data_IF_481487793658
#
_entry.id   IF_481487793658
#
_cell.length_a   1.000
_cell.length_b   1.000
_cell.length_c   1.000
_cell.angle_alpha   90.00
_cell.angle_beta   90.00
_cell.angle_gamma   90.00
#
_symmetry.space_group_name_H-M   'P 1'
#
loop_
_entity.id
_entity.type
_entity.pdbx_description
1 polymer ?
#
# COMPACT_ATOMS: atom_id res chain seq x y z
N UNK A 1 16.63 -4.48 -29.85
CA UNK A 1 16.98 -5.19 -28.43
C UNK A 1 17.24 -4.19 -27.68
N UNK A 2 17.80 -2.73 -28.26
CA UNK A 2 18.41 -1.30 -27.12
C UNK A 2 17.00 -0.88 -26.14
N UNK A 3 15.98 -0.93 -27.10
CA UNK A 3 14.60 -0.33 -26.04
C UNK A 3 14.37 -1.10 -25.25
N UNK A 4 14.30 -2.10 -25.37
CA UNK A 4 13.53 -3.07 -24.13
C UNK A 4 14.58 -2.56 -22.18
N UNK A 5 15.32 -2.00 -22.45
CA UNK A 5 16.20 -1.68 -22.03
C UNK A 5 16.05 -0.20 -20.96
N UNK A 6 15.51 0.59 -21.91
CA UNK A 6 15.51 1.63 -21.56
C UNK A 6 14.18 1.67 -20.42
N UNK A 7 13.23 0.91 -20.11
CA UNK A 7 12.53 1.08 -19.37
C UNK A 7 12.30 -0.27 -17.77
N UNK A 8 13.49 -0.49 -18.32
CA UNK A 8 13.85 -2.38 -17.59
C UNK A 8 13.58 -2.00 -15.91
N UNK A 9 14.10 -1.07 -15.41
CA UNK A 9 14.27 -0.24 -14.01
C UNK A 9 12.64 -0.21 -13.94
N UNK A 10 12.42 0.71 -14.64
CA UNK A 10 10.38 1.36 -14.18
C UNK A 10 9.66 0.07 -14.80
N UNK A 11 9.87 -0.58 -15.31
CA UNK A 11 8.64 -2.18 -15.64
C UNK A 11 9.26 -3.04 -14.03
N UNK A 12 10.38 -3.42 -13.49
CA UNK A 12 10.55 -3.77 -12.55
C UNK A 12 10.09 -3.77 -11.59
N UNK A 13 10.48 -1.98 -11.13
CA UNK A 13 9.31 -1.59 -10.27
C UNK A 13 8.34 -1.07 -10.00
N UNK A 14 7.58 -1.47 -11.13
CA UNK A 14 6.13 -1.37 -11.40
C UNK A 14 5.69 -2.72 -10.56
N UNK A 15 6.12 -3.97 -11.52
CA UNK A 15 6.04 -5.33 -10.98
C UNK A 15 5.90 -5.56 -9.59
N UNK A 16 7.13 -4.68 -8.77
CA UNK A 16 7.48 -5.31 -7.65
C UNK A 16 6.73 -4.26 -6.72
N UNK A 17 5.97 -3.24 -6.71
CA UNK A 17 4.66 -2.83 -6.51
C UNK A 17 3.35 -3.32 -6.90
N UNK A 18 3.28 -4.05 -7.82
CA UNK A 18 2.19 -4.34 -7.92
C UNK A 18 1.77 -5.78 -7.00
N UNK A 19 2.81 -6.31 -6.56
CA UNK A 19 2.81 -7.84 -5.59
C UNK A 19 2.67 -7.15 -3.87
N UNK A 20 2.76 -5.89 -3.67
CA UNK A 20 2.32 -5.11 -2.58
C UNK A 20 0.43 -5.19 -2.60
N UNK A 21 -0.02 -4.70 -3.68
CA UNK A 21 -1.31 -4.24 -3.51
C UNK A 21 -2.28 -5.23 -2.90
N UNK A 22 -3.44 -4.66 -2.28
CA UNK A 22 -4.61 -6.00 -1.57
C UNK A 22 -4.77 -6.57 -2.20
N UNK A 23 -4.80 -7.75 -1.85
CA UNK A 23 -5.88 -8.79 -2.59
C UNK A 23 -7.01 -9.23 -1.91
N UNK A 24 -7.53 -9.90 -3.18
CA UNK A 24 -9.35 -10.22 -2.53
C UNK A 24 -9.75 -10.48 -1.16
N UNK A 25 -8.31 -11.26 -0.76
CA UNK A 25 -8.88 -11.90 0.81
C UNK A 25 -8.41 -11.29 2.11
N UNK A 26 -7.78 -10.05 1.65
CA UNK A 26 -7.25 -8.79 2.39
C UNK A 26 -8.41 -8.30 2.77
N UNK A 27 -9.51 -8.10 1.91
CA UNK A 27 -10.36 -7.44 1.98
C UNK A 27 -11.51 -7.83 2.38
N UNK A 28 -11.65 -9.11 2.33
CA UNK A 28 -12.81 -10.19 2.95
C UNK A 28 -12.58 -10.06 3.98
N UNK A 29 -10.77 -9.96 4.93
CA UNK A 29 -11.03 -9.94 5.98
C UNK A 29 -11.68 -8.85 6.86
N UNK A 30 -10.87 -7.72 5.84
CA UNK A 30 -11.58 -6.09 6.39
C UNK A 30 -13.09 -6.00 6.60
N UNK A 31 -14.08 -6.77 5.55
CA UNK A 31 -15.21 -6.66 5.43
C UNK A 31 -15.87 -7.70 6.70
N UNK A 32 -15.20 -8.61 7.54
CA UNK A 32 -15.20 -9.30 8.30
C UNK A 32 -14.92 -8.56 9.80
N UNK A 33 -14.39 -7.48 9.30
CA UNK A 33 -14.24 -6.60 10.94
C UNK A 33 -14.84 -6.30 11.46
N UNK A 34 -14.82 -5.69 12.84
CA UNK A 34 -15.92 -5.00 13.73
C UNK A 34 -16.01 -4.11 13.89
N UNK A 35 -14.68 -3.54 13.22
CA UNK A 35 -15.08 -1.48 13.06
C UNK A 35 -13.44 -0.77 12.66
N UNK A 36 -13.23 0.05 12.36
CA UNK A 36 -12.48 0.89 11.49
C UNK A 36 -10.74 0.70 12.32
N UNK A 37 -10.72 0.19 13.62
CA UNK A 37 -9.66 0.45 14.24
C UNK A 37 -9.32 -1.09 13.86
N UNK A 38 -10.38 -2.44 13.71
CA UNK A 38 -9.49 -3.88 13.32
C UNK A 38 -8.92 -3.82 12.07
N UNK A 39 -10.12 -3.33 11.36
CA UNK A 39 -9.28 -2.78 9.80
C UNK A 39 -7.88 -1.78 9.85
N UNK A 40 -7.77 -1.49 11.00
CA UNK A 40 -6.44 -0.66 10.69
C UNK A 40 -5.48 -1.81 11.19
N UNK A 41 -5.20 -2.67 12.05
CA UNK A 41 -4.33 -3.69 12.36
C UNK A 41 -4.18 -4.60 11.20
N UNK A 42 -5.47 -5.25 10.75
CA UNK A 42 -5.47 -5.70 9.59
C UNK A 42 -4.30 -5.10 8.36
N UNK A 43 -4.28 -3.63 8.57
CA UNK A 43 -3.52 -3.10 7.38
C UNK A 43 -1.99 -2.92 7.80
N UNK A 44 -1.60 -2.74 9.14
CA UNK A 44 -0.42 -2.82 9.82
C UNK A 44 0.40 -3.91 9.64
N UNK A 45 -0.25 -5.25 9.14
CA UNK A 45 0.23 -6.37 8.28
C UNK A 45 0.91 -6.63 6.93
N UNK A 46 0.24 -5.33 5.87
CA UNK A 46 0.76 -5.39 4.84
C UNK A 46 1.54 -4.03 4.59
N UNK A 47 1.90 -3.84 3.27
CA UNK A 47 3.03 -2.83 2.92
C UNK A 47 2.47 -1.23 3.73
N UNK A 48 1.42 -0.90 4.15
CA UNK A 48 0.68 0.04 4.68
C UNK A 48 1.02 0.24 5.84
N UNK A 49 1.40 -0.74 7.01
CA UNK A 49 2.16 -0.42 7.95
C UNK A 49 3.39 0.12 8.16
N UNK A 50 4.02 0.21 7.22
CA UNK A 50 5.06 1.62 7.58
C UNK A 50 4.39 3.26 7.45
N UNK A 51 3.63 3.29 6.94
CA UNK A 51 2.33 4.44 7.11
C UNK A 51 1.31 4.23 8.19
N UNK A 52 0.88 3.38 8.74
CA UNK A 52 0.24 3.58 9.50
C UNK A 52 0.98 3.49 11.16
N UNK A 53 2.06 3.55 10.97
CA UNK A 53 3.10 3.48 12.70
C UNK A 53 3.38 4.80 12.47
N UNK A 54 2.88 5.92 10.98
CA UNK A 54 3.36 7.22 11.12
C UNK A 54 1.64 8.29 11.65
N UNK A 55 0.62 7.46 12.01
CA UNK A 55 -0.70 7.73 12.10
C UNK A 55 -1.23 8.18 13.52
N UNK A 56 -1.59 9.40 14.07
CA UNK A 56 -1.32 9.73 15.46
C UNK A 56 -3.07 9.45 15.60
N UNK A 57 -4.18 9.23 14.59
CA UNK A 57 -5.60 9.17 14.89
C UNK A 57 -6.31 8.39 13.52
N UNK A 58 -7.37 8.15 13.93
CA UNK A 58 -7.84 6.74 12.67
C UNK A 58 -8.76 8.16 11.79
N UNK A 59 -8.82 9.45 11.93
CA UNK A 59 -8.98 10.14 10.79
C UNK A 59 -7.87 10.61 9.77
N UNK A 60 -6.87 10.63 10.16
CA UNK A 60 -5.22 10.84 9.38
C UNK A 60 -5.32 9.89 8.28
N UNK A 61 -5.87 8.61 8.28
CA UNK A 61 -5.91 7.53 7.42
C UNK A 61 -6.00 8.14 5.79
N UNK A 62 -7.24 9.10 5.28
CA UNK A 62 -7.24 9.50 4.12
C UNK A 62 -5.86 10.01 3.67
N UNK A 63 -4.95 10.98 4.38
CA UNK A 63 -3.79 11.88 4.59
C UNK A 63 -2.37 10.80 4.68
N UNK A 64 -2.49 9.67 5.06
CA UNK A 64 -1.65 8.30 5.16
C UNK A 64 -1.57 8.21 3.77
N UNK A 65 -3.02 7.32 3.17
CA UNK A 65 -2.82 7.12 2.23
C UNK A 65 -1.94 8.25 0.71
N UNK A 66 -2.81 9.45 1.00
CA UNK A 66 -1.80 9.95 -0.27
C UNK A 66 -0.43 10.12 -0.17
N UNK A 67 0.06 9.56 1.52
CA UNK A 67 1.92 10.08 1.39
C UNK A 67 2.17 8.97 0.96
N UNK A 68 1.55 7.89 1.41
CA UNK A 68 1.88 5.89 0.66
C UNK A 68 2.00 6.01 -0.92
N UNK A 69 0.91 6.69 -1.59
CA UNK A 69 0.65 6.93 -3.00
C UNK A 69 2.09 7.91 -3.53
N UNK A 70 1.75 8.74 -3.37
CA UNK A 70 2.89 10.19 -3.42
C UNK A 70 4.50 9.51 -2.91
N UNK A 71 4.70 8.38 -2.42
CA UNK A 71 5.99 8.01 -2.38
C UNK A 71 6.26 6.59 -3.42
N UNK A 72 5.18 6.01 -3.51
CA UNK A 72 5.40 5.07 -4.74
C UNK A 72 5.06 5.71 -6.12
N UNK A 73 5.15 6.93 -6.51
CA UNK A 73 5.25 7.76 -7.31
C UNK A 73 6.60 8.40 -7.47
N UNK A 74 7.26 9.05 -6.45
CA UNK A 74 8.46 9.94 -6.19
C UNK A 74 9.66 9.00 -5.95
N UNK A 75 9.90 9.19 -6.85
CA UNK A 75 11.61 8.26 -7.24
C UNK A 75 12.87 9.15 -7.12
#
# INVERSE_FOLDING_TARGET
MARDMDFLYASARVKALETKLLGKADFDKMLDAEGAEEVLKLLADTDYGMDIAEMKNIYDFPKILYSHNKRAYDV
#
